data_IF_940966312931
#
_entry.id   IF_940966312931
#
_cell.length_a   1.000
_cell.length_b   1.000
_cell.length_c   1.000
_cell.angle_alpha   90.00
_cell.angle_beta   90.00
_cell.angle_gamma   90.00
#
_symmetry.space_group_name_H-M   'P 1'
#
loop_
_entity.id
_entity.type
_entity.pdbx_description
1 polymer ?
#
# COMPACT_ATOMS: atom_id res chain seq x y z
N UNK A 1 -46.42 55.75 38.13
CA UNK A 1 -46.79 54.85 36.35
C UNK A 1 -47.70 53.19 37.00
N UNK A 2 -48.79 52.91 37.73
CA UNK A 2 -49.53 51.75 37.96
C UNK A 2 -50.52 51.39 37.19
N UNK A 3 -50.28 50.66 36.38
CA UNK A 3 -51.58 49.99 35.65
C UNK A 3 -52.84 48.73 36.45
N UNK A 4 -53.60 48.53 36.12
CA UNK A 4 -54.25 48.02 37.71
C UNK A 4 -54.40 46.64 37.15
N UNK A 5 -54.65 46.07 38.45
CA UNK A 5 -55.32 44.77 38.75
C UNK A 5 -56.09 43.76 38.65
N UNK A 6 -56.79 44.73 37.34
CA UNK A 6 -58.14 44.19 36.75
C UNK A 6 -58.38 43.39 35.99
N UNK A 7 -56.91 43.17 35.22
CA UNK A 7 -56.47 41.91 34.03
C UNK A 7 -56.42 40.80 34.47
N UNK A 8 -56.36 40.30 35.91
CA UNK A 8 -55.56 39.29 36.22
C UNK A 8 -57.22 38.40 37.23
N UNK A 9 -58.36 39.21 37.52
CA UNK A 9 -59.44 38.56 38.14
C UNK A 9 -60.69 38.49 37.45
N UNK A 10 -60.53 38.60 35.96
CA UNK A 10 -61.42 38.02 35.09
C UNK A 10 -60.84 36.39 33.83
N UNK A 11 -59.58 36.06 34.23
CA UNK A 11 -59.82 34.49 33.88
C UNK A 11 -59.31 33.52 34.75
N UNK A 12 -60.27 33.75 35.66
CA UNK A 12 -60.39 32.96 37.31
C UNK A 12 -61.71 32.63 37.37
N UNK A 13 -62.84 32.67 35.99
CA UNK A 13 -64.05 32.44 36.65
C UNK A 13 -64.49 32.20 35.71
N UNK A 14 -65.33 30.85 35.87
CA UNK A 14 -66.28 29.87 34.73
C UNK A 14 -65.77 28.81 33.62
N UNK A 15 -65.25 27.35 34.62
CA UNK A 15 -65.86 26.50 34.49
C UNK A 15 -64.78 25.13 34.78
N UNK A 16 -65.16 24.93 35.83
CA UNK A 16 -65.10 23.84 36.31
C UNK A 16 -65.91 22.61 35.84
N UNK A 17 -65.42 21.96 34.77
CA UNK A 17 -65.52 20.71 34.18
C UNK A 17 -64.42 19.93 34.48
N UNK A 18 -64.45 19.21 35.41
CA UNK A 18 -63.22 17.53 35.47
C UNK A 18 -64.19 16.71 34.39
N UNK A 19 -63.15 16.70 33.35
CA UNK A 19 -63.22 15.35 32.36
C UNK A 19 -63.60 14.17 33.08
N UNK A 20 -64.67 13.46 33.38
CA UNK A 20 -65.34 11.75 33.82
C UNK A 20 -64.42 10.91 32.62
N UNK A 21 -63.14 11.05 33.42
CA UNK A 21 -61.61 10.08 32.70
C UNK A 21 -62.76 8.49 32.50
N UNK A 22 -63.69 8.38 31.68
CA UNK A 22 -64.32 6.86 31.75
C UNK A 22 -63.06 5.74 32.15
N UNK A 23 -63.44 4.67 32.77
CA UNK A 23 -62.49 3.63 33.37
C UNK A 23 -61.86 3.14 32.27
N UNK A 24 -62.09 3.08 30.96
CA UNK A 24 -61.57 2.26 29.83
C UNK A 24 -60.20 3.36 28.98
N UNK A 25 -60.89 4.67 29.36
CA UNK A 25 -59.30 5.77 28.80
C UNK A 25 -58.35 5.40 30.01
N UNK A 26 -58.55 5.76 31.18
CA UNK A 26 -57.48 5.07 32.42
C UNK A 26 -57.13 3.91 32.28
N UNK A 27 -57.63 2.65 31.89
CA UNK A 27 -56.92 1.47 31.41
C UNK A 27 -55.88 1.22 30.24
N UNK A 28 -56.42 2.05 29.34
CA UNK A 28 -55.79 1.69 27.89
C UNK A 28 -54.38 3.12 28.06
N UNK A 29 -54.42 3.94 28.91
CA UNK A 29 -53.37 4.77 28.96
C UNK A 29 -52.38 4.19 29.42
N UNK A 30 -52.96 3.71 31.15
CA UNK A 30 -52.02 2.41 32.08
C UNK A 30 -50.99 1.44 31.38
N UNK A 31 -51.99 0.80 30.28
CA UNK A 31 -51.68 -0.45 29.81
C UNK A 31 -50.77 0.16 28.52
N UNK A 32 -50.82 1.26 27.87
CA UNK A 32 -49.87 2.11 26.96
C UNK A 32 -48.29 1.89 27.87
N UNK A 33 -48.52 2.47 28.58
CA UNK A 33 -47.49 3.03 29.53
C UNK A 33 -46.47 1.76 30.12
N UNK A 34 -47.21 1.11 30.41
CA UNK A 34 -46.84 -0.33 30.80
C UNK A 34 -45.61 -0.77 30.08
N UNK A 35 -46.31 -0.96 28.46
CA UNK A 35 -45.63 -2.13 27.03
C UNK A 35 -44.50 -0.94 27.00
N UNK A 36 -44.75 0.28 26.96
CA UNK A 36 -43.75 1.39 26.74
C UNK A 36 -42.00 1.26 27.44
N UNK A 37 -42.83 1.47 28.75
CA UNK A 37 -41.36 1.06 29.84
C UNK A 37 -41.29 -0.22 30.04
N UNK A 38 -41.99 -1.05 29.92
CA UNK A 38 -41.24 -3.07 29.85
C UNK A 38 -40.35 -2.76 28.65
N UNK A 39 -40.65 -2.43 27.18
CA UNK A 39 -39.84 -2.51 25.72
C UNK A 39 -38.54 -1.06 25.98
N UNK A 40 -38.77 -0.78 26.84
CA UNK A 40 -37.54 0.19 27.47
C UNK A 40 -36.79 -0.27 28.01
N UNK A 41 -36.82 -1.11 28.89
CA UNK A 41 -36.28 -2.06 30.10
C UNK A 41 -36.02 -2.95 29.54
N UNK A 42 -36.52 -3.80 28.18
CA UNK A 42 -35.80 -5.16 27.42
C UNK A 42 -34.66 -4.49 26.39
N UNK A 43 -34.99 -3.37 25.87
CA UNK A 43 -33.91 -2.52 24.78
C UNK A 43 -32.45 -2.64 26.06
N UNK A 44 -32.79 -1.86 26.53
CA UNK A 44 -31.45 -1.17 27.93
C UNK A 44 -30.71 -2.98 28.04
N UNK A 45 -31.62 -3.84 28.45
CA UNK A 45 -31.19 -5.42 28.96
C UNK A 45 -30.75 -5.92 27.85
N UNK A 46 -30.88 -5.70 27.03
CA UNK A 46 -29.87 -6.19 25.46
C UNK A 46 -28.71 -5.59 25.45
N UNK A 47 -28.89 -4.33 25.54
CA UNK A 47 -27.63 -2.99 25.23
C UNK A 47 -26.63 -3.17 26.16
N UNK A 48 -27.30 -3.92 27.48
CA UNK A 48 -26.28 -4.02 28.59
C UNK A 48 -25.32 -5.58 28.82
N UNK A 49 -25.83 -6.52 27.91
CA UNK A 49 -25.61 -7.69 27.52
C UNK A 49 -24.66 -7.45 26.23
N UNK A 50 -24.99 -6.76 25.37
CA UNK A 50 -23.97 -6.74 24.30
C UNK A 50 -22.47 -6.14 24.37
N UNK A 51 -22.75 -5.68 25.63
CA UNK A 51 -21.56 -4.23 26.14
C UNK A 51 -20.46 -5.74 26.90
N UNK A 52 -21.10 -6.11 27.81
CA UNK A 52 -20.55 -7.21 28.67
C UNK A 52 -19.80 -8.57 27.47
N UNK A 53 -20.41 -8.63 26.65
CA UNK A 53 -20.07 -9.58 25.82
C UNK A 53 -18.82 -8.62 25.00
N UNK A 54 -19.21 -7.43 24.53
CA UNK A 54 -17.89 -6.84 24.01
C UNK A 54 -16.57 -7.23 24.84
N UNK A 55 -16.41 -6.61 26.12
CA UNK A 55 -15.52 -6.54 26.83
C UNK A 55 -15.60 -7.84 26.89
N UNK A 56 -15.75 -8.98 27.62
CA UNK A 56 -15.55 -10.89 27.70
C UNK A 56 -14.57 -11.04 26.17
N UNK A 57 -15.17 -10.55 25.12
CA UNK A 57 -14.46 -10.95 23.67
C UNK A 57 -13.56 -10.03 23.34
N UNK A 58 -13.12 -8.91 23.70
CA UNK A 58 -11.76 -8.14 23.83
C UNK A 58 -10.76 -8.71 25.01
N UNK A 59 -11.00 -9.46 25.97
CA UNK A 59 -10.53 -9.52 27.21
C UNK A 59 -9.98 -10.91 26.36
N UNK A 60 -10.39 -12.06 25.74
CA UNK A 60 -10.18 -13.28 25.19
C UNK A 60 -9.11 -12.84 24.17
N UNK A 61 -9.82 -11.84 22.99
CA UNK A 61 -8.52 -11.28 22.35
C UNK A 61 -7.06 -11.12 22.20
N UNK A 62 -7.38 -9.94 23.57
CA UNK A 62 -6.33 -9.76 23.86
C UNK A 62 -4.92 -10.34 25.02
N UNK A 63 -5.58 -11.71 25.26
CA UNK A 63 -4.96 -12.48 26.22
C UNK A 63 -4.57 -13.63 25.00
N UNK A 64 -5.43 -13.97 24.21
CA UNK A 64 -4.78 -14.85 22.59
C UNK A 64 -3.84 -14.07 22.00
N UNK A 65 -4.01 -12.96 21.84
CA UNK A 65 -2.70 -12.10 21.20
C UNK A 65 -1.31 -11.97 21.79
N UNK A 66 -1.91 -11.63 23.51
CA UNK A 66 -0.77 -11.70 24.44
C UNK A 66 0.55 -13.48 24.25
N UNK A 67 -0.49 -14.70 24.30
CA UNK A 67 -0.12 -15.77 24.62
C UNK A 67 0.62 -15.80 22.87
N UNK A 68 0.20 -15.48 22.03
CA UNK A 68 0.71 -15.98 20.52
C UNK A 68 2.00 -14.99 20.52
N UNK A 69 2.11 -13.70 21.11
CA UNK A 69 2.86 -12.52 20.71
C UNK A 69 4.19 -13.12 21.73
N UNK A 70 3.93 -13.90 23.38
CA UNK A 70 5.13 -14.31 23.70
C UNK A 70 5.39 -15.89 23.18
N UNK A 71 4.63 -16.79 22.61
CA UNK A 71 5.18 -17.86 21.74
C UNK A 71 5.92 -17.06 20.13
N UNK A 72 5.58 -16.53 19.79
CA UNK A 72 6.46 -16.07 18.22
C UNK A 72 8.08 -15.45 19.44
N UNK A 73 8.12 -14.67 20.07
CA UNK A 73 8.97 -14.27 21.21
C UNK A 73 9.94 -14.92 21.27
N UNK A 74 9.60 -16.53 22.03
CA UNK A 74 10.47 -17.48 22.31
C UNK A 74 10.98 -18.11 21.11
N UNK A 75 9.94 -18.16 20.31
CA UNK A 75 10.15 -19.20 18.93
C UNK A 75 11.75 -18.04 18.07
N UNK A 76 11.32 -17.24 18.08
CA UNK A 76 12.55 -16.01 17.53
C UNK A 76 13.88 -15.66 18.53
N UNK A 77 13.57 -15.72 20.05
CA UNK A 77 14.34 -14.94 20.90
C UNK A 77 15.00 -16.11 21.62
N UNK A 78 15.24 -17.43 21.36
CA UNK A 78 15.84 -18.86 21.96
C UNK A 78 16.74 -17.42 23.45
N UNK A 79 16.26 -17.33 24.16
CA UNK A 79 17.03 -16.89 25.54
C UNK A 79 18.15 -17.65 25.47
N UNK A 80 19.77 -17.28 25.00
CA UNK A 80 21.12 -18.12 25.10
C UNK A 80 20.88 -18.14 26.61
N UNK A 81 20.81 -19.21 27.38
CA UNK A 81 21.24 -19.30 28.36
C UNK A 81 22.67 -19.55 28.75
N UNK A 82 24.03 -18.41 28.68
CA UNK A 82 24.94 -18.48 28.77
C UNK A 82 25.20 -19.15 30.16
N UNK A 83 25.02 -20.86 30.22
CA UNK A 83 25.99 -21.05 31.53
C UNK A 83 27.67 -20.85 31.46
N UNK A 84 27.96 -19.98 32.02
CA UNK A 84 28.79 -19.54 32.15
C UNK A 84 30.19 -20.58 32.61
N UNK A 85 30.91 -21.61 31.57
CA UNK A 85 31.73 -22.65 32.11
C UNK A 85 33.15 -21.61 32.17
N UNK A 86 33.67 -21.99 33.30
CA UNK A 86 34.91 -21.67 34.03
C UNK A 86 35.78 -22.36 33.48
N UNK A 87 37.24 -22.07 32.99
CA UNK A 87 38.44 -23.21 32.49
C UNK A 87 38.81 -23.92 33.55
N UNK A 88 38.97 -25.55 33.54
CA UNK A 88 39.69 -26.26 34.37
C UNK A 88 41.39 -26.14 33.60
N UNK A 89 42.33 -26.47 34.26
CA UNK A 89 43.55 -26.39 33.48
C UNK A 89 43.72 -28.10 32.88
N UNK A 90 44.26 -27.96 31.95
CA UNK A 90 44.71 -29.15 31.07
C UNK A 90 46.14 -29.29 31.25
N UNK A 91 47.08 -30.17 31.19
CA UNK A 91 48.44 -30.20 31.79
C UNK A 91 49.30 -29.96 30.38
N UNK A 92 50.38 -29.57 30.89
CA UNK A 92 51.63 -29.16 29.70
C UNK A 92 52.44 -30.91 29.53
N UNK A 93 52.42 -31.16 27.94
CA UNK A 93 53.31 -31.66 27.18
C UNK A 93 53.80 -31.28 26.24
N UNK A 94 55.27 -31.29 26.22
CA UNK A 94 56.78 -30.72 25.78
C UNK A 94 56.46 -30.73 23.92
N UNK A 95 57.54 -29.71 23.56
CA UNK A 95 57.45 -29.69 22.59
C UNK A 95 59.04 -29.85 21.82
N UNK A 96 59.01 -30.61 20.66
CA UNK A 96 60.41 -30.95 19.89
C UNK A 96 60.51 -29.71 19.16
N UNK A 97 61.89 -29.23 19.22
CA UNK A 97 62.38 -28.43 18.65
C UNK A 97 62.82 -28.72 16.85
N UNK A 98 62.66 -27.82 15.85
CA UNK A 98 63.12 -26.86 14.74
C UNK A 98 64.17 -27.88 13.86
N UNK A 99 63.94 -27.67 12.70
CA UNK A 99 64.81 -26.90 11.14
C UNK A 99 64.60 -25.81 11.43
N UNK A 100 65.74 -24.42 11.15
CA UNK A 100 65.25 -23.21 10.68
C UNK A 100 65.31 -23.15 9.50
N UNK A 101 64.13 -22.40 8.52
CA UNK A 101 64.18 -22.10 7.59
C UNK A 101 64.18 -20.46 7.60
N UNK A 102 64.92 -19.84 6.64
CA UNK A 102 65.43 -18.82 5.99
C UNK A 102 64.43 -17.58 5.84
N UNK A 103 64.43 -16.86 6.53
CA UNK A 103 63.35 -15.71 6.60
C UNK A 103 63.82 -14.47 5.08
N UNK A 104 62.70 -14.58 4.50
CA UNK A 104 62.47 -13.25 2.99
C UNK A 104 61.74 -12.28 3.97
N UNK A 105 62.77 -11.09 3.62
CA UNK A 105 62.90 -9.66 3.65
C UNK A 105 61.33 -9.05 3.35
N UNK A 106 61.42 -7.88 3.52
CA UNK A 106 59.83 -7.76 3.97
C UNK A 106 58.98 -6.89 2.75
N UNK A 107 57.78 -7.77 3.13
CA UNK A 107 56.61 -7.74 2.07
C UNK A 107 55.92 -6.03 2.02
N UNK A 108 56.38 -4.98 1.80
CA UNK A 108 55.19 -3.39 1.78
C UNK A 108 53.96 -3.83 2.57
N UNK A 109 53.59 -2.41 2.97
CA UNK A 109 52.50 -2.49 3.67
C UNK A 109 51.07 -2.78 2.35
N UNK A 110 50.17 -3.39 2.68
CA UNK A 110 48.74 -3.00 1.94
C UNK A 110 48.46 -1.92 1.59
N UNK A 111 48.09 -1.89 0.04
CA UNK A 111 47.44 -0.44 -0.08
C UNK A 111 45.91 -0.71 0.71
N UNK A 112 45.89 0.94 1.30
CA UNK A 112 44.50 1.29 2.33
C UNK A 112 43.85 0.81 1.30
N UNK A 113 42.81 0.05 1.59
CA UNK A 113 41.36 -0.21 1.54
C UNK A 113 40.35 0.71 2.07
N UNK A 114 40.44 2.01 1.68
CA UNK A 114 39.38 2.42 1.42
C UNK A 114 38.32 2.15 1.03
N UNK A 115 37.04 1.83 1.81
CA UNK A 115 35.97 1.41 0.74
C UNK A 115 35.87 2.94 -0.60
N UNK A 116 35.11 2.14 -1.36
CA UNK A 116 34.69 2.84 -2.48
C UNK A 116 33.81 3.59 -2.03
N UNK A 117 33.86 5.01 -2.27
CA UNK A 117 33.08 6.23 -1.74
C UNK A 117 31.55 5.81 -2.66
N UNK A 118 30.18 5.67 -1.81
CA UNK A 118 28.97 4.87 -2.41
C UNK A 118 29.26 6.20 -3.90
N UNK A 119 28.80 5.26 -4.78
CA UNK A 119 28.47 6.30 -6.11
C UNK A 119 27.10 7.08 -5.70
N UNK A 120 27.71 8.46 -6.01
CA UNK A 120 26.89 9.58 -5.91
C UNK A 120 25.43 9.15 -6.78
N UNK A 121 24.48 9.06 -6.01
CA UNK A 121 23.25 8.77 -6.73
C UNK A 121 22.56 10.02 -7.52
N UNK A 122 22.20 9.09 -9.14
CA UNK A 122 21.92 10.62 -10.06
C UNK A 122 20.55 11.58 -9.46
N UNK A 123 20.86 12.55 -9.82
CA UNK A 123 19.37 13.37 -9.14
C UNK A 123 18.40 13.24 -10.45
N UNK A 124 17.00 13.47 -9.96
CA UNK A 124 16.07 12.88 -10.66
C UNK A 124 16.38 14.14 -12.27
N UNK A 125 16.59 15.50 -11.68
CA UNK A 125 16.90 15.73 -12.84
C UNK A 125 18.01 15.48 -14.06
N UNK A 126 19.07 14.70 -13.13
CA UNK A 126 20.40 14.04 -14.15
C UNK A 126 19.46 12.42 -15.05
N UNK A 127 18.55 12.45 -14.43
CA UNK A 127 18.12 10.87 -14.57
C UNK A 127 17.18 11.17 -15.78
N UNK A 128 16.07 11.75 -15.66
CA UNK A 128 15.20 12.16 -16.81
C UNK A 128 15.57 13.37 -17.91
N UNK A 129 17.00 13.89 -17.59
CA UNK A 129 17.72 14.50 -18.87
C UNK A 129 18.11 13.62 -19.87
N UNK A 130 18.96 12.75 -18.84
CA UNK A 130 19.68 11.72 -19.67
C UNK A 130 18.72 10.69 -20.67
N UNK A 131 17.15 10.95 -20.38
CA UNK A 131 16.60 9.76 -21.19
C UNK A 131 15.62 11.14 -22.48
N UNK A 132 15.15 10.24 -23.41
CA UNK A 132 14.84 10.49 -24.72
C UNK A 132 13.49 11.08 -24.53
N UNK A 133 13.19 12.11 -24.61
CA UNK A 133 11.80 12.94 -23.93
C UNK A 133 10.73 12.68 -25.21
N UNK A 134 9.31 12.11 -24.86
CA UNK A 134 8.61 12.02 -25.97
C UNK A 134 7.95 13.30 -26.23
N UNK A 135 7.64 13.91 -26.74
CA UNK A 135 6.47 14.86 -26.92
C UNK A 135 5.35 14.80 -27.54
N UNK A 136 5.06 13.27 -28.72
CA UNK A 136 3.27 12.95 -28.65
C UNK A 136 3.34 11.76 -28.96
N UNK A 137 2.33 11.16 -29.05
CA UNK A 137 2.02 9.96 -28.34
C UNK A 137 2.02 8.98 -30.13
N UNK A 138 2.11 9.71 -31.14
CA UNK A 138 2.42 9.15 -32.34
C UNK A 138 3.97 8.22 -32.23
N UNK A 139 4.57 9.27 -31.37
CA UNK A 139 6.16 9.04 -31.12
C UNK A 139 6.46 7.47 -30.48
N UNK A 140 5.43 7.00 -29.35
CA UNK A 140 5.64 5.90 -28.80
C UNK A 140 5.93 4.68 -29.21
N UNK A 141 5.36 4.48 -30.37
CA UNK A 141 5.55 2.66 -30.94
C UNK A 141 7.23 2.76 -31.34
N UNK A 142 7.71 3.72 -31.80
CA UNK A 142 8.92 3.81 -32.73
C UNK A 142 10.10 3.08 -31.43
N UNK A 143 9.61 3.28 -29.81
CA UNK A 143 10.67 3.24 -29.02
C UNK A 143 10.54 1.61 -28.73
N UNK A 144 9.57 0.78 -29.37
CA UNK A 144 9.53 -0.61 -29.54
C UNK A 144 9.83 -1.52 -30.82
N UNK A 145 10.33 -2.37 -29.75
CA UNK A 145 10.78 -3.37 -31.31
C UNK A 145 9.76 -3.84 -32.52
N UNK A 146 8.54 -3.73 -32.17
CA UNK A 146 7.83 -4.08 -32.87
C UNK A 146 6.77 -3.33 -33.39
N UNK A 147 6.75 -2.43 -35.03
CA UNK A 147 6.05 -1.38 -35.84
C UNK A 147 4.62 -1.67 -35.59
N UNK A 148 4.03 -3.02 -35.09
CA UNK A 148 2.90 -3.95 -34.87
C UNK A 148 2.13 -3.35 -33.68
N UNK A 149 2.78 -2.73 -32.79
CA UNK A 149 2.47 -2.67 -31.25
C UNK A 149 1.53 -1.46 -31.33
N UNK A 150 0.22 -1.77 -31.37
CA UNK A 150 -1.03 -1.00 -31.66
C UNK A 150 -0.63 -0.38 -29.39
N UNK A 151 -0.37 0.90 -29.55
CA UNK A 151 -0.30 1.69 -28.30
C UNK A 151 -0.94 3.03 -28.50
N UNK A 152 -2.00 3.42 -27.60
CA UNK A 152 -2.57 4.45 -27.66
C UNK A 152 -3.24 5.13 -26.41
N UNK A 153 -3.51 6.31 -25.79
CA UNK A 153 -4.35 6.29 -24.39
C UNK A 153 -5.98 5.65 -24.72
N UNK A 154 -6.41 5.37 -24.14
CA UNK A 154 -7.90 4.94 -23.82
C UNK A 154 -8.90 6.48 -23.53
N UNK A 155 -8.13 7.43 -23.19
CA UNK A 155 -8.75 8.79 -23.29
C UNK A 155 -7.43 9.97 -23.89
N UNK A 156 -7.97 9.92 -25.24
CA UNK A 156 -7.11 11.05 -26.21
C UNK A 156 -6.74 12.19 -25.41
N UNK A 157 -7.54 12.96 -24.73
CA UNK A 157 -7.35 13.93 -24.18
C UNK A 157 -6.48 13.61 -22.90
N UNK A 158 -5.57 12.72 -22.54
CA UNK A 158 -4.98 12.56 -21.41
C UNK A 158 -3.87 13.08 -21.60
N UNK A 159 -3.47 14.00 -20.42
CA UNK A 159 -2.24 14.97 -20.32
C UNK A 159 -1.28 13.83 -19.89
N UNK A 160 0.30 13.43 -20.46
CA UNK A 160 1.36 12.85 -20.10
C UNK A 160 2.32 13.38 -20.55
N UNK A 161 3.65 13.14 -19.91
CA UNK A 161 5.21 12.75 -19.98
C UNK A 161 5.54 11.36 -20.43
N UNK A 162 6.31 11.15 -21.08
CA UNK A 162 6.71 10.17 -21.77
C UNK A 162 8.56 10.44 -21.59
N UNK A 163 9.16 9.73 -21.53
CA UNK A 163 10.41 9.35 -22.06
C UNK A 163 10.63 7.61 -22.56
N UNK A 164 11.96 7.47 -23.37
CA UNK A 164 12.40 6.41 -23.75
C UNK A 164 13.94 6.13 -22.84
N UNK A 165 13.82 5.21 -22.09
CA UNK A 165 15.43 5.09 -21.57
C UNK A 165 16.23 4.41 -22.70
N UNK A 166 17.57 5.75 -22.76
CA UNK A 166 18.73 4.85 -23.69
C UNK A 166 18.90 3.44 -23.75
N UNK A 167 19.21 2.98 -24.84
CA UNK A 167 19.65 1.65 -25.24
C UNK A 167 18.50 0.80 -24.82
N UNK A 168 17.51 0.85 -24.74
CA UNK A 168 16.96 0.07 -24.23
C UNK A 168 15.39 -0.05 -25.28
N UNK A 169 14.20 -0.88 -25.52
CA UNK A 169 12.82 -1.08 -25.46
C UNK A 169 12.31 -0.58 -24.28
N UNK A 170 12.47 0.11 -23.53
CA UNK A 170 11.63 0.39 -22.05
C UNK A 170 10.88 2.42 -22.51
N UNK A 171 9.54 1.88 -21.93
CA UNK A 171 9.14 3.78 -22.44
C UNK A 171 8.57 3.66 -21.09
N UNK A 172 8.69 5.10 -20.43
CA UNK A 172 8.32 5.01 -18.98
C UNK A 172 7.28 6.52 -19.69
N UNK A 173 6.27 6.42 -18.87
CA UNK A 173 4.92 6.87 -19.32
C UNK A 173 3.93 7.46 -17.71
N UNK A 174 4.40 8.69 -17.75
CA UNK A 174 3.74 9.71 -16.47
C UNK A 174 2.23 9.86 -16.94
N UNK A 175 0.79 9.74 -16.45
CA UNK A 175 -0.16 10.12 -17.33
C UNK A 175 -1.40 10.35 -16.11
N UNK A 176 -2.17 10.86 -16.00
CA UNK A 176 -3.16 11.31 -15.21
C UNK A 176 -4.16 10.01 -15.87
N UNK A 177 -5.04 9.91 -14.38
CA UNK A 177 -6.61 9.15 -14.58
C UNK A 177 -6.73 8.28 -13.30
N UNK A 178 -8.05 7.18 -13.22
CA UNK A 178 -8.10 6.66 -12.16
C UNK A 178 -7.23 5.03 -12.64
N UNK A 179 -6.53 5.23 -11.78
CA UNK A 179 -5.95 3.58 -11.96
C UNK A 179 -6.31 2.08 -11.62
N UNK A 180 -7.92 1.99 -11.75
CA UNK A 180 -8.65 0.76 -11.52
C UNK A 180 -8.96 0.46 -12.87
N UNK A 181 -8.95 1.04 -13.85
CA UNK A 181 -8.65 0.66 -15.51
C UNK A 181 -7.30 0.88 -16.47
N UNK A 182 -7.13 0.58 -17.32
CA UNK A 182 -5.82 0.69 -17.96
C UNK A 182 -5.59 2.11 -18.78
N UNK A 183 -4.84 2.53 -18.53
CA UNK A 183 -4.85 3.84 -19.22
C UNK A 183 -3.84 4.29 -20.44
N UNK A 184 -3.92 3.14 -21.36
CA UNK A 184 -3.47 2.53 -22.25
C UNK A 184 -4.15 1.43 -22.84
N UNK A 185 -4.24 1.49 -24.42
CA UNK A 185 -5.24 0.55 -25.29
C UNK A 185 -4.34 -0.38 -25.72
N UNK A 186 -4.18 -1.10 -25.99
CA UNK A 186 -2.48 -1.88 -26.46
C UNK A 186 -2.61 -3.68 -26.51
N UNK A 187 -2.00 -3.84 -27.71
CA UNK A 187 -2.11 -5.68 -27.90
C UNK A 187 -1.21 -6.26 -26.59
N UNK A 188 -0.57 -5.68 -25.63
CA UNK A 188 0.27 -6.09 -24.64
C UNK A 188 -0.43 -6.54 -23.34
N UNK A 189 -0.03 -7.54 -22.90
CA UNK A 189 -0.66 -7.72 -21.84
C UNK A 189 -0.11 -6.84 -20.26
N UNK A 190 -1.16 -6.70 -19.29
CA UNK A 190 -0.79 -5.49 -18.44
C UNK A 190 -1.14 -6.12 -17.16
N UNK A 191 -0.41 -5.46 -16.16
CA UNK A 191 -0.26 -5.65 -14.79
C UNK A 191 -0.91 -4.49 -13.97
N UNK A 192 -1.49 -4.18 -13.36
CA UNK A 192 -1.88 -3.23 -12.69
C UNK A 192 -1.43 -3.32 -10.86
N UNK A 193 -0.91 -3.03 -10.21
CA UNK A 193 -0.23 -2.98 -9.01
C UNK A 193 -0.97 -1.75 -7.87
N UNK A 194 -1.53 -2.16 -6.97
CA UNK A 194 -1.99 -1.86 -5.86
C UNK A 194 -0.71 -1.64 -4.63
N UNK A 195 -1.39 -0.35 -4.30
CA UNK A 195 -0.49 -0.28 -2.79
C UNK A 195 -1.27 -0.98 -1.37
N UNK A 196 -0.49 -1.98 -1.14
CA UNK A 196 -1.50 -2.50 0.20
C UNK A 196 -1.39 -1.44 1.29
N UNK A 197 -2.61 -0.87 1.97
CA UNK A 197 -2.76 -0.43 3.06
C UNK A 197 -2.55 -1.02 4.44
N UNK A 198 -2.06 -2.51 4.49
CA UNK A 198 -1.59 -2.93 5.83
C UNK A 198 -1.12 -4.39 5.52
N UNK A 199 0.02 -5.04 6.05
CA UNK A 199 0.86 -6.17 5.45
C UNK A 199 -0.16 -7.45 5.15
N UNK A 200 -1.61 -7.19 6.60
CA UNK A 200 -2.57 -8.31 5.94
C UNK A 200 -3.34 -7.78 4.57
N UNK A 201 -3.02 -7.47 3.57
CA UNK A 201 -3.81 -6.89 2.00
C UNK A 201 -5.04 -6.65 2.80
N UNK A 202 -5.78 -5.81 3.71
CA UNK A 202 -7.46 -5.78 4.15
C UNK A 202 -7.84 -4.83 2.61
N UNK A 203 -9.14 -5.57 2.17
CA UNK A 203 -9.53 -4.90 1.24
C UNK A 203 -10.15 -3.23 1.69
N UNK A 204 -10.36 -2.32 1.17
CA UNK A 204 -10.98 -1.29 0.75
C UNK A 204 -10.33 0.31 2.07
N UNK A 205 -10.66 0.81 1.75
CA UNK A 205 -9.37 1.62 2.45
C UNK A 205 -10.16 3.68 2.16
N UNK A 206 -8.73 3.92 1.81
CA UNK A 206 -8.14 4.83 0.78
C UNK A 206 -7.21 4.41 -0.78
N UNK A 207 -7.16 5.62 -1.43
CA UNK A 207 -5.91 5.68 -2.49
C UNK A 207 -6.21 4.18 -3.15
N UNK A 208 -5.27 3.23 -3.76
CA UNK A 208 -5.40 2.22 -4.89
C UNK A 208 -6.19 1.09 -4.14
N UNK A 209 -6.11 1.29 -3.16
CA UNK A 209 -6.79 -0.10 -2.32
C UNK A 209 -8.53 -0.15 -2.19
N UNK A 210 -8.73 1.34 -2.53
CA UNK A 210 -10.27 2.19 -2.02
C UNK A 210 -10.62 1.29 -4.06
N UNK A 211 -10.51 1.71 -5.12
CA UNK A 211 -10.17 1.75 -6.26
C UNK A 211 -10.28 0.67 -6.81
N UNK A 212 -9.38 -0.28 -6.34
CA UNK A 212 -9.14 -1.38 -6.95
C UNK A 212 -10.29 -2.30 -6.16
N UNK A 213 -10.47 -2.34 -4.69
CA UNK A 213 -11.10 -3.00 -4.23
C UNK A 213 -12.59 -2.95 -4.67
N UNK A 214 -13.22 -2.09 -5.18
CA UNK A 214 -14.47 -1.93 -5.83
C UNK A 214 -14.54 -2.57 -7.09
N UNK A 215 -13.04 -2.52 -7.88
CA UNK A 215 -13.37 -3.37 -9.49
C UNK A 215 -13.11 -4.82 -9.34
N UNK A 216 -12.44 -5.57 -8.27
CA UNK A 216 -12.08 -6.55 -8.37
C UNK A 216 -13.05 -7.72 -7.86
N UNK A 217 -13.12 -8.88 -8.10
CA UNK A 217 -13.71 -10.08 -7.30
C UNK A 217 -12.79 -10.01 -6.01
N UNK A 218 -13.91 -10.82 -5.00
CA UNK A 218 -13.12 -10.83 -3.05
C UNK A 218 -12.09 -11.92 -3.70
N UNK A 219 -12.32 -13.35 -4.88
CA UNK A 219 -11.36 -14.64 -4.66
C UNK A 219 -10.29 -13.75 -5.42
N UNK A 220 -9.87 -12.30 -6.31
CA UNK A 220 -9.23 -11.87 -6.81
C UNK A 220 -8.32 -11.24 -6.05
N UNK A 221 -8.80 -10.65 -5.01
CA UNK A 221 -8.40 -9.81 -3.96
C UNK A 221 -7.31 -11.06 -2.77
N UNK A 222 -7.93 -12.24 -2.28
CA UNK A 222 -7.76 -12.78 -1.47
C UNK A 222 -6.31 -14.00 -2.10
N UNK A 223 -6.88 -14.09 -3.43
CA UNK A 223 -5.48 -15.02 -4.14
C UNK A 223 -4.51 -13.97 -3.87
N UNK A 224 -4.54 -12.63 -4.37
CA UNK A 224 -3.53 -12.26 -4.66
C UNK A 224 -2.42 -12.06 -3.49
N UNK A 225 -3.16 -12.31 -2.08
CA UNK A 225 -1.94 -12.15 -0.93
C UNK A 225 -0.61 -13.18 -1.37
N UNK A 226 0.37 -12.82 -0.12
CA UNK A 226 1.35 -14.01 -0.19
C UNK A 226 0.83 -15.16 0.71
N UNK A 227 1.06 -16.16 0.35
CA UNK A 227 0.96 -17.39 1.05
C UNK A 227 1.15 -17.52 2.73
N UNK A 228 2.28 -16.49 3.22
CA UNK A 228 2.41 -16.39 4.47
C UNK A 228 1.34 -15.33 4.38
N UNK A 229 0.18 -15.00 4.19
CA UNK A 229 -0.79 -14.03 4.75
C UNK A 229 -0.31 -12.28 4.77
N UNK A 230 0.83 -12.52 4.85
CA UNK A 230 1.83 -10.85 5.10
C UNK A 230 2.52 -10.42 4.27
N UNK A 231 2.28 -9.17 3.87
CA UNK A 231 3.00 -8.77 2.97
C UNK A 231 4.07 -7.19 3.59
N UNK A 232 5.63 -8.17 3.28
CA UNK A 232 6.23 -6.91 3.98
C UNK A 232 6.60 -5.60 2.89
N UNK A 233 6.93 -4.44 4.39
CA UNK A 233 7.31 -4.03 2.93
C UNK A 233 8.50 -3.95 2.30
N UNK A 234 8.26 -3.33 0.62
CA UNK A 234 9.31 -3.83 -0.51
C UNK A 234 8.94 -5.22 -1.06
N UNK A 235 7.85 -6.05 -0.42
CA UNK A 235 7.84 -7.27 -0.93
C UNK A 235 6.29 -6.69 -1.89
N UNK A 236 6.00 -7.73 -2.99
CA UNK A 236 5.06 -7.75 -3.64
C UNK A 236 4.56 -9.43 -3.80
N UNK A 237 2.98 -9.49 -3.99
CA UNK A 237 2.29 -10.97 -4.44
C UNK A 237 1.69 -10.47 -5.34
N UNK A 238 1.10 -11.56 -6.44
CA UNK A 238 0.07 -11.11 -7.68
C UNK A 238 -0.45 -12.70 -7.92
N UNK A 239 -1.78 -12.31 -8.70
CA UNK A 239 -2.83 -13.39 -9.13
C UNK A 239 -3.04 -12.92 -10.30
N UNK A 240 -3.90 -13.52 -11.19
CA UNK A 240 -4.63 -13.39 -12.68
C UNK A 240 -5.70 -12.80 -12.39
N UNK A 241 -5.75 -11.00 -13.05
CA UNK A 241 -6.68 -10.35 -12.81
C UNK A 241 -8.49 -11.48 -12.90
N UNK A 242 -9.64 -10.54 -11.92
CA UNK A 242 -11.04 -11.48 -12.03
C UNK A 242 -11.30 -9.93 -11.64
N UNK A 243 -12.24 -9.31 -12.67
CA UNK A 243 -12.89 -8.04 -11.86
C UNK A 243 -14.28 -8.76 -11.96
N UNK A 244 -15.36 -7.82 -11.07
CA UNK A 244 -16.72 -7.90 -11.16
C UNK A 244 -17.60 -7.83 -12.04
N UNK A 245 -16.97 -7.00 -13.39
CA UNK A 245 -18.05 -6.78 -14.24
C UNK A 245 -17.70 -7.89 -15.43
N UNK A 246 -17.98 -8.86 -15.48
CA UNK A 246 -18.37 -10.35 -16.18
C UNK A 246 -18.52 -9.48 -18.23
N UNK A 247 -19.08 -8.37 -18.10
CA UNK A 247 -19.88 -8.07 -19.74
C UNK A 247 -18.44 -7.82 -20.81
N UNK A 248 -17.77 -7.41 -19.84
CA UNK A 248 -16.77 -6.25 -20.84
C UNK A 248 -15.50 -7.77 -20.81
N UNK A 249 -15.00 -8.07 -22.12
CA UNK A 249 -14.26 -9.19 -21.82
C UNK A 249 -12.91 -8.60 -21.71
N UNK A 250 -12.09 -9.41 -21.52
CA UNK A 250 -10.23 -9.25 -21.06
C UNK A 250 -9.42 -8.86 -22.23
N UNK A 251 -9.79 -9.29 -23.39
CA UNK A 251 -9.58 -8.88 -24.64
C UNK A 251 -10.56 -8.95 -25.83
N UNK A 252 -10.83 -7.92 -26.53
CA UNK A 252 -11.51 -7.69 -27.93
C UNK A 252 -10.80 -8.09 -28.84
N UNK A 253 -11.56 -9.06 -29.52
CA UNK A 253 -10.81 -9.33 -30.95
C UNK A 253 -10.91 -8.53 -32.09
N UNK A 254 -12.30 -7.65 -31.85
CA UNK A 254 -12.46 -6.40 -33.23
C UNK A 254 -11.05 -5.79 -33.52
N UNK A 255 -10.61 -4.89 -31.80
CA UNK A 255 -9.45 -4.25 -32.14
C UNK A 255 -8.13 -4.54 -32.09
N UNK A 256 -8.12 -6.10 -31.59
CA UNK A 256 -7.05 -7.17 -31.29
C UNK A 256 -6.23 -5.60 -29.85
N UNK A 257 -6.91 -5.92 -28.89
CA UNK A 257 -6.44 -5.12 -27.57
C UNK A 257 -7.14 -5.58 -26.62
N UNK A 258 -6.17 -5.15 -25.37
CA UNK A 258 -6.25 -5.80 -23.97
C UNK A 258 -7.56 -4.61 -23.71
N UNK A 259 -9.14 -5.46 -23.19
CA UNK A 259 -9.68 -4.15 -22.30
C UNK A 259 -9.23 -3.47 -20.52
N UNK A 260 -8.64 -5.15 -20.46
CA UNK A 260 -8.95 -5.63 -18.69
C UNK A 260 -7.03 -5.73 -18.54
N UNK A 261 -6.81 -5.73 -17.38
CA UNK A 261 -5.42 -6.27 -17.15
C UNK A 261 -5.43 -7.60 -17.31
N UNK A 262 -4.28 -8.37 -17.51
CA UNK A 262 -4.11 -9.36 -17.18
C UNK A 262 -3.48 -10.13 -15.52
N UNK A 263 -3.00 -9.51 -15.06
CA UNK A 263 -2.09 -9.41 -13.48
C UNK A 263 -2.76 -8.10 -12.62
N UNK A 264 -3.19 -8.71 -11.46
CA UNK A 264 -3.02 -7.82 -10.21
C UNK A 264 -2.10 -8.11 -8.96
N UNK A 265 -1.17 -7.33 -9.02
CA UNK A 265 -0.06 -6.89 -7.88
C UNK A 265 -0.14 -6.58 -6.70
N UNK A 266 -0.19 -6.51 -5.73
CA UNK A 266 0.13 -6.13 -4.70
C UNK A 266 1.09 -5.58 -3.90
N UNK A 267 1.90 -4.81 -3.52
CA UNK A 267 3.03 -4.42 -2.98
C UNK A 267 2.89 -3.28 -2.03
N UNK A 268 3.47 -3.53 -0.66
CA UNK A 268 3.61 -3.26 0.64
C UNK A 268 4.81 -1.64 0.63
N UNK A 269 4.10 -0.42 0.36
CA UNK A 269 4.88 0.50 0.19
C UNK A 269 5.83 0.98 1.89
N UNK A 270 6.28 1.84 2.29
CA UNK A 270 6.15 2.17 3.60
C UNK A 270 5.71 3.14 3.70
N UNK A 271 5.05 3.24 5.07
CA UNK A 271 4.15 4.97 5.70
C UNK A 271 5.41 5.45 6.50
N UNK A 272 5.09 6.76 6.37
CA UNK A 272 6.15 7.34 6.99
C UNK A 272 6.41 7.28 8.42
N UNK A 273 4.91 6.90 9.18
CA UNK A 273 5.00 6.80 10.54
C UNK A 273 5.79 5.77 11.22
N UNK A 274 5.91 4.91 10.16
CA UNK A 274 6.41 3.48 10.82
C UNK A 274 8.35 4.03 10.45
N UNK A 275 8.78 4.81 9.87
CA UNK A 275 9.70 4.99 9.72
C UNK A 275 10.56 6.30 10.01
N UNK A 276 9.68 7.16 11.22
CA UNK A 276 10.07 8.55 11.75
C UNK A 276 10.56 9.11 10.64
N UNK A 277 9.28 9.25 9.02
CA UNK A 277 9.90 9.96 8.48
C UNK A 277 11.15 9.93 7.69
N UNK A 278 11.61 8.91 8.01
CA UNK A 278 12.81 8.91 6.95
C UNK A 278 12.88 8.67 5.45
N UNK A 279 13.44 9.66 4.99
CA UNK A 279 13.34 9.55 3.55
C UNK A 279 14.48 8.54 2.59
N UNK A 280 15.56 8.47 3.25
CA UNK A 280 16.43 7.56 2.96
C UNK A 280 15.82 5.67 2.96
N UNK A 281 15.12 5.72 4.37
CA UNK A 281 14.50 4.41 4.34
C UNK A 281 12.83 4.55 3.15
N UNK A 282 12.31 5.58 3.24
CA UNK A 282 11.16 5.75 1.82
C UNK A 282 12.18 5.07 0.28
N UNK A 283 13.01 5.92 0.38
CA UNK A 283 13.86 5.67 -1.23
C UNK A 283 14.25 3.96 -0.92
N UNK A 284 14.82 3.86 0.14
CA UNK A 284 15.43 2.25 -0.10
C UNK A 284 14.21 0.67 0.04
N UNK A 285 13.41 1.51 0.30
CA UNK A 285 11.95 0.45 0.74
C UNK A 285 11.50 0.34 -1.05
N UNK A 286 11.15 1.85 -1.15
CA UNK A 286 10.53 1.89 -2.58
C UNK A 286 11.25 1.42 -3.63
N UNK A 287 12.48 1.53 -3.37
CA UNK A 287 13.25 0.60 -4.34
C UNK A 287 13.44 -0.43 -4.79
N UNK A 288 12.95 -0.90 -3.88
CA UNK A 288 12.98 -2.52 -3.52
C UNK A 288 11.33 -2.73 -3.69
N UNK A 289 10.60 -1.82 -3.76
CA UNK A 289 9.09 -2.60 -3.98
C UNK A 289 9.01 -2.44 -5.53
N UNK A 290 9.75 -1.64 -6.22
CA UNK A 290 9.48 -1.04 -7.76
C UNK A 290 10.04 -2.33 -8.44
N UNK A 291 11.12 -2.55 -8.01
CA UNK A 291 11.81 -3.98 -8.62
C UNK A 291 11.15 -5.15 -8.09
N UNK A 292 10.74 -5.25 -6.75
CA UNK A 292 9.73 -6.65 -6.76
C UNK A 292 8.39 -6.52 -7.70
N UNK A 293 7.63 -5.47 -8.10
CA UNK A 293 6.58 -5.29 -9.07
C UNK A 293 6.90 -5.63 -10.33
N UNK A 294 8.24 -4.77 -10.61
CA UNK A 294 8.78 -4.84 -11.82
C UNK A 294 8.83 -6.22 -12.06
N UNK A 295 9.48 -7.41 -11.83
CA UNK A 295 10.20 -8.68 -11.79
C UNK A 295 8.98 -9.53 -12.19
N UNK A 296 8.02 -9.46 -10.93
CA UNK A 296 6.93 -10.11 -10.63
C UNK A 296 5.63 -9.70 -11.98
N UNK A 297 5.93 -8.71 -12.55
CA UNK A 297 4.72 -8.65 -13.82
C UNK A 297 5.65 -9.11 -15.15
N UNK A 298 7.09 -9.07 -15.35
CA UNK A 298 7.70 -9.69 -16.16
C UNK A 298 7.93 -11.28 -16.27
N UNK A 299 7.71 -11.89 -14.97
CA UNK A 299 7.67 -13.20 -14.44
C UNK A 299 5.82 -13.73 -15.21
N UNK A 300 5.55 -12.76 -15.57
CA UNK A 300 4.02 -13.17 -15.79
C UNK A 300 3.55 -12.60 -16.88
N UNK A 301 4.64 -12.57 -17.98
CA UNK A 301 4.37 -12.04 -19.47
C UNK A 301 3.92 -10.71 -19.27
N UNK A 302 3.51 -9.61 -18.62
CA UNK A 302 3.05 -8.32 -18.23
C UNK A 302 4.17 -7.38 -18.81
N UNK A 303 4.11 -7.01 -19.98
CA UNK A 303 4.89 -5.87 -20.79
C UNK A 303 4.51 -4.54 -20.28
N UNK A 304 2.87 -4.32 -20.11
CA UNK A 304 2.52 -3.14 -19.47
C UNK A 304 2.43 -3.05 -18.07
N UNK A 305 3.53 -2.18 -17.54
CA UNK A 305 3.08 -1.91 -15.60
C UNK A 305 2.85 -0.67 -15.52
N UNK A 306 1.38 -0.66 -15.26
CA UNK A 306 0.68 0.39 -14.45
C UNK A 306 0.78 0.26 -12.95
N UNK A 307 1.54 1.30 -12.32
CA UNK A 307 1.49 1.66 -11.20
C UNK A 307 1.03 3.08 -10.82
N UNK A 308 1.20 3.17 -9.32
CA UNK A 308 1.17 4.29 -8.51
C UNK A 308 2.31 4.95 -8.29
N UNK A 309 2.33 6.69 -7.64
CA UNK A 309 3.55 6.61 -7.25
C UNK A 309 3.53 6.12 -5.75
N UNK A 310 4.36 5.01 -5.06
CA UNK A 310 4.62 4.74 -4.00
C UNK A 310 4.66 5.60 -2.91
N UNK A 311 3.89 5.52 -1.58
CA UNK A 311 4.44 6.11 -0.50
C UNK A 311 3.93 7.65 -1.13
N UNK A 312 2.85 7.63 -1.72
CA UNK A 312 2.48 9.35 -2.05
C UNK A 312 1.02 9.48 -1.34
N UNK A 313 0.41 8.48 -0.64
CA UNK A 313 -0.99 9.00 -0.70
C UNK A 313 -0.89 9.37 0.71
N UNK A 314 -2.10 9.68 1.26
CA UNK A 314 -2.14 10.87 2.56
C UNK A 314 -1.62 10.37 3.44
N UNK A 315 -2.05 8.71 3.88
CA UNK A 315 -1.69 8.03 4.95
C UNK A 315 -0.29 7.83 4.99
N UNK A 316 0.40 7.54 3.62
CA UNK A 316 2.07 6.98 3.42
C UNK A 316 3.19 8.46 4.01
N UNK A 317 3.09 9.46 4.11
CA UNK A 317 3.73 10.75 3.80
C UNK A 317 3.71 11.53 5.20
N UNK A 318 4.60 12.10 5.47
CA UNK A 318 4.90 12.73 7.07
C UNK A 318 4.10 14.02 7.03
N UNK A 319 3.46 14.36 7.98
CA UNK A 319 2.80 15.44 8.02
C UNK A 319 3.55 17.40 8.00
N UNK A 320 4.89 16.55 7.88
CA UNK A 320 5.33 18.12 8.16
C UNK A 320 5.88 18.26 6.88
N UNK A 321 5.84 19.72 6.03
CA UNK A 321 5.81 19.80 4.52
C UNK A 321 7.40 19.40 4.19
N UNK A 322 8.05 19.68 4.98
CA UNK A 322 9.92 19.66 4.69
C UNK A 322 9.86 18.13 4.24
N UNK A 323 9.44 17.50 5.23
CA UNK A 323 9.52 15.89 5.36
C UNK A 323 8.70 15.35 4.39
N UNK A 324 7.69 15.63 4.55
CA UNK A 324 7.29 15.70 2.78
C UNK A 324 7.24 15.47 2.08
N UNK A 325 8.22 16.90 1.70
CA UNK A 325 8.90 16.85 0.07
C UNK A 325 10.30 15.95 -0.10
N UNK A 326 10.66 16.07 0.83
CA UNK A 326 11.90 14.96 1.32
C UNK A 326 11.63 13.12 0.32
N UNK A 327 10.58 13.23 1.45
CA UNK A 327 9.98 11.70 0.94
C UNK A 327 9.34 11.44 0.03
N UNK A 328 8.75 12.17 -0.85
CA UNK A 328 8.19 11.71 -2.23
C UNK A 328 9.63 11.97 -3.01
N UNK A 329 10.52 12.95 -2.54
CA UNK A 329 11.69 13.20 -3.93
C UNK A 329 12.05 12.04 -3.84
N UNK A 330 11.93 10.87 -2.35
CA UNK A 330 12.91 10.11 -2.53
C UNK A 330 12.60 9.14 -2.69
N UNK A 331 10.95 8.80 -2.82
CA UNK A 331 9.92 7.76 -3.49
C UNK A 331 9.97 8.29 -5.17
N UNK A 332 9.90 9.05 -5.38
CA UNK A 332 10.58 9.77 -7.48
C UNK A 332 11.61 9.04 -7.79
N UNK A 333 12.71 9.35 -6.65
CA UNK A 333 13.74 8.61 -7.40
C UNK A 333 14.38 7.39 -7.16
N UNK A 334 13.37 6.76 -6.23
CA UNK A 334 13.79 5.29 -6.22
C UNK A 334 12.88 4.83 -7.18
N UNK A 335 11.27 5.08 -7.73
CA UNK A 335 11.11 4.73 -8.88
C UNK A 335 11.84 4.49 -10.58
N UNK A 336 12.69 6.71 -10.55
CA UNK A 336 13.42 6.20 -11.96
C UNK A 336 14.89 5.51 -11.60
N UNK A 337 15.25 5.03 -10.43
CA UNK A 337 16.13 3.99 -10.23
C UNK A 337 15.95 2.86 -10.48
N UNK A 338 14.70 2.13 -10.13
CA UNK A 338 14.55 1.00 -10.39
C UNK A 338 13.74 0.78 -11.53
N UNK A 339 13.07 1.75 -12.49
CA UNK A 339 13.39 1.96 -13.86
C UNK A 339 14.51 1.51 -14.85
N UNK A 340 15.79 2.69 -14.49
CA UNK A 340 17.06 2.83 -15.31
C UNK A 340 17.32 0.76 -14.92
N UNK A 341 17.61 0.47 -13.89
CA UNK A 341 17.70 -0.91 -13.93
C UNK A 341 17.04 -1.76 -14.26
N UNK A 342 16.06 -2.12 -14.27
CA UNK A 342 14.99 -3.27 -15.03
C UNK A 342 14.86 -3.15 -16.28
N UNK A 343 15.21 -1.66 -16.72
CA UNK A 343 15.06 -1.40 -18.45
C UNK A 343 16.74 -1.94 -18.92
N UNK A 344 18.00 -1.85 -17.89
CA UNK A 344 19.23 -2.68 -18.70
C UNK A 344 19.06 -3.67 -18.46
N UNK A 345 18.54 -4.46 -16.85
CA UNK A 345 18.51 -5.84 -17.07
C UNK A 345 17.50 -6.50 -18.19
N UNK A 346 16.37 -6.00 -18.55
CA UNK A 346 15.58 -6.09 -19.84
C UNK A 346 15.95 -5.38 -21.10
N UNK A 347 17.26 -5.29 -21.79
CA UNK A 347 17.10 -4.05 -22.45
C UNK A 347 16.32 -4.70 -23.87
N UNK A 348 16.24 -5.87 -24.09
CA UNK A 348 15.84 -6.63 -25.59
C UNK A 348 13.98 -6.69 -25.35
N UNK A 349 13.87 -6.03 -24.26
CA UNK A 349 11.92 -6.70 -24.07
C UNK A 349 11.67 -5.03 -24.01
N UNK A 350 10.01 -5.33 -25.09
CA UNK A 350 8.97 -4.18 -24.98
C UNK A 350 8.74 -3.78 -23.98
N UNK A 351 9.08 -3.12 -23.24
CA UNK A 351 8.09 -2.88 -21.87
C UNK A 351 8.12 -1.16 -21.60
N UNK A 352 7.00 -1.00 -20.56
CA UNK A 352 5.99 -0.30 -20.66
C UNK A 352 5.69 0.31 -19.54
N UNK A 353 6.48 1.14 -18.54
CA UNK A 353 6.14 1.23 -17.45
C UNK A 353 4.58 2.66 -17.41
N UNK A 354 3.79 2.66 -16.82
CA UNK A 354 2.88 3.49 -16.86
C UNK A 354 2.38 4.26 -14.98
N UNK A 355 2.98 5.35 -14.90
CA UNK A 355 2.98 5.65 -13.54
C UNK A 355 1.50 6.23 -13.71
N UNK A 356 0.22 5.98 -13.24
CA UNK A 356 -1.06 6.56 -13.20
C UNK A 356 -1.23 7.74 -11.94
N UNK A 357 -1.68 9.00 -11.74
CA UNK A 357 -1.87 9.58 -11.01
C UNK A 357 -3.16 10.32 -11.17
N UNK A 358 -3.54 10.83 -10.19
CA UNK A 358 -4.94 11.71 -10.56
C UNK A 358 -4.83 13.03 -9.66
N UNK A 359 -5.27 14.28 -10.07
CA UNK A 359 -5.80 14.54 -11.39
C UNK A 359 -4.92 15.02 -12.48
N UNK A 360 -3.27 14.91 -12.09
CA UNK A 360 -2.45 15.41 -12.77
C UNK A 360 -0.95 14.73 -12.97
N UNK A 361 -0.58 14.13 -14.00
CA UNK A 361 0.49 13.73 -14.47
C UNK A 361 1.39 14.04 -13.42
N UNK A 362 2.52 12.95 -12.84
CA UNK A 362 3.63 13.59 -11.77
C UNK A 362 4.78 14.20 -12.99
N UNK A 363 4.94 15.35 -12.36
CA UNK A 363 6.03 16.14 -12.84
C UNK A 363 7.60 15.54 -11.96
N UNK A 364 8.57 15.26 -12.76
CA UNK A 364 9.98 14.86 -12.74
C UNK A 364 10.98 16.13 -12.51
#
# INVERSE_FOLDING_TARGET
MFAPLSAIQNALRHSCRSPILTHKQALVTSLATGIILGLAGCIVGILASITSQIVISALFLGSSLLITGLLIYQHFCPLERVVRELPSPVPSEAIPEIPELEMPEPVTPPPSLIPPKPALKKTIKEMVFGWNHIGSTKLLPYFLSSEKIALSFRNPSARFFAWNIPNTQTLFISTSGQIASLRLQSSLPAAIVNVAQSISCSKGGCGTNDLLSSVITDSCWEESKPRSGLLLPGECSSTHWKDRDSFVPTWNPETKTYNKPTRFIQVQAPKASMYRDNSEDCYRLCFKAYLACFEEAIKHDCQIIQIPLFSSFSDFIPKEPIKQRSWLNSAKLALLHALDRMANKYHHKDLIVVLTNTPQPISF
#
